data_IF_637520824615
#
_entry.id   IF_637520824615
#
_cell.length_a   1.000
_cell.length_b   1.000
_cell.length_c   1.000
_cell.angle_alpha   90.00
_cell.angle_beta   90.00
_cell.angle_gamma   90.00
#
_symmetry.space_group_name_H-M   'P 1'
#
loop_
_entity.id
_entity.type
_entity.pdbx_description
1 polymer ?
#
# COMPACT_ATOMS: atom_id res chain seq x y z
N UNK A 1 34.85 17.57 47.70
CA UNK A 1 33.64 17.04 47.01
C UNK A 1 32.93 15.60 47.36
N UNK A 2 31.57 16.11 47.93
CA UNK A 2 30.68 15.23 49.12
C UNK A 2 29.89 14.10 48.38
N UNK A 3 29.57 12.88 48.88
CA UNK A 3 29.41 12.14 48.32
C UNK A 3 27.51 11.94 47.62
N UNK A 4 27.30 13.02 48.57
CA UNK A 4 25.57 13.18 47.73
C UNK A 4 25.29 13.95 46.68
N UNK A 5 26.83 15.16 46.08
CA UNK A 5 26.98 15.38 44.75
C UNK A 5 26.68 14.89 43.82
N UNK A 6 27.67 13.56 44.08
CA UNK A 6 27.78 12.53 43.40
C UNK A 6 26.45 11.64 43.22
N UNK A 7 26.17 11.62 44.07
CA UNK A 7 24.82 10.50 43.96
C UNK A 7 23.34 11.41 43.58
N UNK A 8 23.58 12.66 43.19
CA UNK A 8 22.93 13.63 43.19
C UNK A 8 22.82 13.81 41.46
N UNK A 9 24.22 13.87 40.93
CA UNK A 9 24.88 13.71 39.68
C UNK A 9 23.94 12.39 39.11
N UNK A 10 24.34 11.44 39.58
CA UNK A 10 23.82 9.73 39.07
C UNK A 10 22.24 9.38 38.55
N UNK A 11 21.70 10.28 39.73
CA UNK A 11 20.43 10.10 39.93
C UNK A 11 19.64 11.05 38.99
N UNK A 12 20.52 12.25 38.63
CA UNK A 12 19.51 13.01 37.65
C UNK A 12 20.02 12.76 36.09
N UNK A 13 21.18 12.13 36.09
CA UNK A 13 21.62 11.49 34.70
C UNK A 13 20.43 10.02 34.65
N UNK A 14 20.40 9.25 35.12
CA UNK A 14 19.63 8.26 34.97
C UNK A 14 18.04 8.56 35.07
N UNK A 15 17.22 9.83 35.22
CA UNK A 15 16.32 10.81 35.12
C UNK A 15 16.38 10.65 33.75
N UNK A 16 17.21 11.17 33.30
CA UNK A 16 17.29 11.86 31.82
C UNK A 16 17.44 10.99 30.74
N UNK A 17 18.38 9.63 30.97
CA UNK A 17 18.06 8.47 30.07
C UNK A 17 16.90 8.21 30.29
N UNK A 18 16.07 7.71 31.47
CA UNK A 18 14.54 7.35 31.52
C UNK A 18 13.68 7.98 30.45
N UNK A 19 13.50 9.28 30.73
CA UNK A 19 13.28 10.28 29.72
C UNK A 19 13.46 10.28 28.25
N UNK A 20 14.66 10.39 27.86
CA UNK A 20 14.73 10.17 26.46
C UNK A 20 14.69 8.75 25.96
N UNK A 21 14.45 7.55 26.72
CA UNK A 21 14.18 6.11 25.98
C UNK A 21 12.18 6.62 26.10
N UNK A 22 11.97 6.86 27.01
CA UNK A 22 10.21 6.69 26.61
C UNK A 22 9.97 8.31 25.48
N UNK A 23 11.50 9.42 25.24
CA UNK A 23 10.70 10.23 24.68
C UNK A 23 11.08 9.58 23.00
N UNK A 24 12.35 8.38 22.66
CA UNK A 24 12.33 7.69 21.93
C UNK A 24 11.46 6.40 21.64
N UNK A 25 10.69 5.68 22.41
CA UNK A 25 9.86 4.94 22.38
C UNK A 25 8.28 5.04 21.80
N UNK A 26 8.10 6.83 22.30
CA UNK A 26 6.66 7.25 21.85
C UNK A 26 7.09 7.81 20.41
N UNK A 27 8.08 8.21 19.65
CA UNK A 27 7.98 8.88 18.54
C UNK A 27 8.23 7.32 17.78
N UNK A 28 9.11 6.06 17.82
CA UNK A 28 8.95 4.59 16.92
C UNK A 28 7.96 4.18 16.99
N UNK A 29 6.56 4.33 17.81
CA UNK A 29 5.67 4.06 17.86
C UNK A 29 4.50 4.83 17.33
N UNK A 30 4.86 6.56 16.81
CA UNK A 30 3.97 7.16 15.75
C UNK A 30 4.40 6.94 14.74
N UNK A 31 5.87 6.72 14.53
CA UNK A 31 6.19 6.53 13.23
C UNK A 31 5.61 4.86 12.46
N UNK A 32 5.32 4.22 13.47
CA UNK A 32 4.70 2.70 12.92
C UNK A 32 3.28 3.00 12.99
N UNK A 33 2.70 4.05 13.67
CA UNK A 33 1.33 4.13 13.74
C UNK A 33 1.46 4.89 12.28
N UNK A 34 2.01 5.77 11.53
CA UNK A 34 2.11 6.43 10.88
C UNK A 34 2.22 5.50 9.47
N UNK A 35 3.36 4.30 9.13
CA UNK A 35 3.87 3.73 8.39
C UNK A 35 2.44 2.50 8.16
N UNK A 36 1.98 2.01 9.11
CA UNK A 36 0.87 1.20 9.41
C UNK A 36 -0.43 2.19 8.50
N UNK A 37 -0.74 3.12 9.11
CA UNK A 37 -2.04 4.00 8.46
C UNK A 37 -1.68 4.36 6.25
N UNK A 38 -0.26 4.74 6.12
CA UNK A 38 -0.23 4.71 4.57
C UNK A 38 -0.13 2.89 3.73
N UNK A 39 0.30 1.97 4.99
CA UNK A 39 0.21 0.96 3.87
C UNK A 39 -1.10 0.64 3.78
N UNK A 40 -2.30 0.58 4.99
CA UNK A 40 -3.83 0.32 4.86
C UNK A 40 -4.23 0.94 4.21
N UNK A 41 -4.31 2.63 3.93
CA UNK A 41 -4.59 3.48 2.97
C UNK A 41 -4.46 2.90 1.23
N UNK A 42 -3.05 2.80 1.02
CA UNK A 42 -2.77 2.19 -0.34
C UNK A 42 -3.21 0.98 -0.28
N UNK A 43 -3.52 0.10 0.20
CA UNK A 43 -4.10 -1.11 0.02
C UNK A 43 -5.33 -1.26 -0.67
N UNK A 44 -5.79 -0.61 0.05
CA UNK A 44 -7.95 -0.21 0.27
C UNK A 44 -7.95 0.34 -0.83
N UNK A 45 -7.41 1.48 -1.41
CA UNK A 45 -7.23 2.19 -2.36
C UNK A 45 -7.44 1.31 -3.61
N UNK A 46 -6.27 0.89 -3.69
CA UNK A 46 -5.82 -0.72 -4.68
C UNK A 46 -6.87 -1.28 -4.93
N UNK A 47 -7.53 -2.07 -3.79
CA UNK A 47 -8.66 -3.37 -3.66
C UNK A 47 -9.78 -2.07 -4.31
N UNK A 48 -10.39 -1.14 -3.80
CA UNK A 48 -11.31 0.12 -4.62
C UNK A 48 -11.27 0.08 -6.36
N UNK A 49 -10.02 0.02 -6.73
CA UNK A 49 -9.86 0.91 -8.38
C UNK A 49 -10.09 -0.61 -8.55
N UNK A 50 -9.86 -1.81 -7.97
CA UNK A 50 -9.52 -3.03 -8.57
C UNK A 50 -11.00 -4.02 -8.83
N UNK A 51 -12.28 -3.59 -7.61
CA UNK A 51 -13.58 -3.53 -7.43
C UNK A 51 -14.04 -2.60 -8.67
N UNK A 52 -13.71 -1.70 -9.00
CA UNK A 52 -14.45 -0.40 -9.74
C UNK A 52 -14.28 -1.17 -11.52
N UNK A 53 -13.06 -2.04 -11.84
CA UNK A 53 -12.71 -2.36 -12.82
C UNK A 53 -13.29 -3.34 -12.97
N UNK A 54 -13.23 -4.51 -12.06
CA UNK A 54 -14.24 -5.78 -12.46
C UNK A 54 -16.16 -5.27 -12.68
N UNK A 55 -16.33 -4.21 -11.89
CA UNK A 55 -17.86 -3.30 -12.70
C UNK A 55 -18.01 -3.75 -14.26
N UNK A 56 -16.67 -2.48 -14.12
CA UNK A 56 -16.61 -1.90 -15.30
C UNK A 56 -16.55 -2.95 -16.59
N UNK A 57 -15.61 -4.19 -16.25
CA UNK A 57 -15.18 -5.35 -17.12
C UNK A 57 -16.75 -6.04 -17.55
N UNK A 58 -17.62 -6.49 -15.92
CA UNK A 58 -18.47 -6.93 -16.08
C UNK A 58 -19.99 -6.24 -16.95
N UNK A 59 -19.92 -5.35 -16.52
CA UNK A 59 -20.46 -4.32 -17.84
C UNK A 59 -20.06 -4.15 -19.40
N UNK A 60 -18.33 -4.09 -19.35
CA UNK A 60 -18.61 -4.87 -21.17
C UNK A 60 -19.01 -5.77 -21.31
N UNK A 61 -18.86 -6.72 -21.19
CA UNK A 61 -18.67 -8.18 -21.53
C UNK A 61 -20.38 -8.43 -21.41
N UNK A 62 -21.36 -7.71 -20.61
CA UNK A 62 -23.24 -7.88 -20.89
C UNK A 62 -23.40 -6.81 -22.45
N UNK A 63 -23.24 -5.74 -22.49
CA UNK A 63 -23.05 -5.28 -23.93
C UNK A 63 -22.44 -5.65 -24.82
N UNK A 64 -21.23 -6.22 -25.07
CA UNK A 64 -21.06 -7.16 -25.86
C UNK A 64 -21.95 -8.49 -26.08
N UNK A 65 -22.50 -9.32 -24.86
CA UNK A 65 -22.94 -10.53 -25.52
C UNK A 65 -24.39 -10.01 -25.51
N UNK A 66 -25.03 -8.66 -25.48
CA UNK A 66 -26.40 -7.75 -25.67
C UNK A 66 -25.83 -7.86 -27.85
N UNK A 67 -25.04 -6.67 -27.75
CA UNK A 67 -24.91 -6.97 -29.02
C UNK A 67 -24.51 -7.83 -30.12
N UNK A 68 -23.97 -9.22 -30.06
CA UNK A 68 -23.64 -10.46 -30.28
C UNK A 68 -24.86 -11.11 -30.23
N UNK A 69 -25.77 -11.56 -29.64
CA UNK A 69 -27.10 -11.95 -29.90
C UNK A 69 -28.13 -11.11 -30.56
N UNK A 70 -27.94 -9.51 -30.96
CA UNK A 70 -28.53 -9.10 -31.59
C UNK A 70 -27.98 -8.72 -32.95
N UNK A 71 -27.19 -9.75 -33.46
CA UNK A 71 -26.18 -9.28 -34.82
C UNK A 71 -27.00 -10.30 -35.72
N UNK A 72 -27.39 -9.83 -37.18
CA UNK A 72 -28.01 -10.46 -37.28
C UNK A 72 -27.36 -10.99 -38.67
N UNK A 73 -26.03 -10.97 -38.72
CA UNK A 73 -25.09 -11.32 -39.92
C UNK A 73 -23.54 -11.46 -39.38
N UNK A 74 -23.10 -12.71 -40.05
CA UNK A 74 -21.65 -12.85 -39.65
C UNK A 74 -20.64 -11.99 -39.97
N UNK A 75 -20.63 -10.69 -40.37
CA UNK A 75 -19.83 -9.61 -40.56
C UNK A 75 -20.02 -8.78 -39.44
N UNK A 76 -21.29 -8.32 -39.27
CA UNK A 76 -21.87 -7.76 -37.67
C UNK A 76 -20.92 -8.79 -36.78
N UNK A 77 -21.24 -10.03 -36.73
CA UNK A 77 -20.56 -10.51 -35.31
C UNK A 77 -19.17 -10.69 -35.57
N UNK A 78 -18.47 -10.23 -36.77
CA UNK A 78 -17.05 -10.54 -36.94
C UNK A 78 -16.24 -9.01 -36.51
N UNK A 79 -17.23 -7.97 -36.62
CA UNK A 79 -17.02 -6.63 -36.36
C UNK A 79 -17.26 -6.20 -34.95
N UNK A 80 -17.93 -6.91 -34.16
CA UNK A 80 -17.91 -6.79 -33.04
C UNK A 80 -17.22 -7.65 -31.85
N UNK A 81 -16.29 -8.48 -32.03
CA UNK A 81 -15.52 -9.81 -32.20
C UNK A 81 -14.16 -8.99 -31.85
N UNK A 82 -14.20 -8.01 -33.46
CA UNK A 82 -12.94 -6.97 -33.40
C UNK A 82 -13.10 -5.89 -32.13
N UNK A 83 -13.69 -5.27 -32.07
CA UNK A 83 -13.66 -4.39 -31.51
C UNK A 83 -13.77 -4.79 -30.07
N UNK A 84 -14.24 -5.75 -29.50
CA UNK A 84 -14.69 -6.34 -28.27
C UNK A 84 -12.96 -6.88 -27.62
N UNK A 85 -11.95 -7.39 -28.86
CA UNK A 85 -10.77 -8.11 -28.74
C UNK A 85 -9.68 -6.48 -28.61
N UNK A 86 -9.88 -5.81 -29.73
CA UNK A 86 -9.35 -3.73 -29.56
C UNK A 86 -9.34 -3.66 -28.31
N UNK A 87 -10.81 -2.99 -27.79
CA UNK A 87 -10.74 -2.96 -26.53
C UNK A 87 -10.42 -3.52 -25.43
N UNK A 88 -10.31 -4.97 -25.36
CA UNK A 88 -9.98 -5.76 -24.09
C UNK A 88 -8.51 -5.99 -24.17
N UNK A 89 -7.76 -5.73 -25.65
CA UNK A 89 -6.46 -5.78 -25.40
C UNK A 89 -5.96 -4.27 -24.96
N UNK A 90 -6.59 -2.88 -24.94
CA UNK A 90 -6.59 -1.42 -24.66
C UNK A 90 -6.38 -1.78 -23.14
N UNK A 91 -7.49 -2.57 -23.00
CA UNK A 91 -7.47 -2.52 -21.31
C UNK A 91 -6.51 -3.33 -20.38
N UNK A 92 -6.41 -4.31 -21.09
CA UNK A 92 -5.33 -5.62 -20.21
C UNK A 92 -4.01 -4.71 -19.93
N UNK A 93 -3.57 -3.76 -20.87
CA UNK A 93 -2.21 -3.52 -20.82
C UNK A 93 -2.43 -2.06 -20.15
N UNK A 94 -3.65 -1.47 -19.86
CA UNK A 94 -3.69 -0.51 -18.79
C UNK A 94 -3.16 -1.29 -17.36
N UNK A 95 -4.31 -1.87 -17.75
CA UNK A 95 -4.53 -2.91 -16.24
C UNK A 95 -3.01 -3.53 -15.29
N UNK A 96 -2.44 -3.92 -16.77
CA UNK A 96 -0.83 -4.41 -16.61
C UNK A 96 -0.06 -3.25 -16.14
N UNK A 97 0.10 -2.12 -15.92
CA UNK A 97 0.76 -0.85 -16.02
C UNK A 97 0.21 -0.56 -14.41
N UNK A 98 -1.09 -0.69 -14.35
CA UNK A 98 -1.52 -0.12 -13.61
C UNK A 98 -1.17 -1.47 -11.89
N UNK A 99 -1.43 -2.51 -11.98
CA UNK A 99 -1.40 -3.51 -11.12
C UNK A 99 0.24 -3.35 -10.81
N UNK A 100 1.44 -3.20 -12.20
CA UNK A 100 3.05 -2.94 -11.46
C UNK A 100 2.85 -1.78 -10.39
N UNK A 101 2.33 -0.38 -11.23
CA UNK A 101 2.74 0.78 -10.30
C UNK A 101 2.17 0.22 -8.48
N UNK A 102 0.60 0.15 -8.00
CA UNK A 102 0.35 -0.13 -7.21
C UNK A 102 0.92 -1.27 -6.48
N UNK A 103 1.38 -2.62 -6.92
CA UNK A 103 2.56 -3.59 -6.06
C UNK A 103 3.42 -2.81 -5.77
N UNK A 104 4.27 -2.02 -6.52
CA UNK A 104 5.26 -0.95 -7.03
C UNK A 104 5.23 -0.23 -4.98
N UNK A 105 3.99 0.23 -4.96
CA UNK A 105 3.60 1.57 -4.07
C UNK A 105 3.51 0.76 -2.84
N UNK A 106 2.68 -0.70 -2.71
CA UNK A 106 2.64 -1.61 -1.64
C UNK A 106 3.77 -2.13 -1.13
N UNK A 107 4.56 -2.33 -1.95
CA UNK A 107 6.00 -2.78 -1.64
C UNK A 107 6.96 -1.62 -0.85
N UNK A 108 7.08 -0.79 -1.35
CA UNK A 108 7.31 0.44 -1.21
C UNK A 108 6.96 0.73 0.46
N UNK A 109 5.74 0.53 0.66
CA UNK A 109 5.15 0.85 2.03
C UNK A 109 5.50 -0.14 2.48
N UNK A 110 5.08 -1.35 2.83
CA UNK A 110 5.02 -2.26 3.15
C UNK A 110 6.94 -2.70 3.75
N UNK A 111 7.91 -2.30 3.12
CA UNK A 111 9.39 -1.86 3.36
C UNK A 111 9.59 -1.07 4.44
N UNK A 112 8.80 0.04 4.26
CA UNK A 112 8.75 1.11 5.61
C UNK A 112 8.51 0.70 7.15
N UNK A 113 6.82 0.01 6.64
CA UNK A 113 6.44 -0.64 8.00
C UNK A 113 7.60 -1.46 8.57
N UNK A 114 7.82 -2.58 7.75
CA UNK A 114 8.60 -3.19 8.42
C UNK A 114 10.24 -2.53 8.82
N UNK A 115 10.35 -1.54 8.32
CA UNK A 115 12.10 -1.08 8.84
C UNK A 115 11.80 -0.24 9.71
N UNK A 116 10.75 1.07 10.07
CA UNK A 116 10.31 1.26 11.58
C UNK A 116 10.50 0.70 12.39
N UNK A 117 9.77 -0.50 12.71
CA UNK A 117 9.41 -1.68 13.38
C UNK A 117 11.06 -2.11 14.11
N UNK A 118 11.92 -1.93 13.28
CA UNK A 118 13.15 -3.02 13.19
C UNK A 118 14.70 -1.93 13.47
N UNK A 119 14.43 -0.94 14.04
CA UNK A 119 15.79 -0.26 14.27
C UNK A 119 15.89 -0.55 16.01
N UNK A 120 15.59 -1.70 16.05
CA UNK A 120 16.25 -2.35 17.58
C UNK A 120 18.02 -3.08 16.95
N UNK A 121 18.55 -1.84 16.26
CA UNK A 121 20.34 -2.77 16.52
C UNK A 121 21.27 -2.25 17.38
N UNK A 122 21.15 -2.61 18.38
CA UNK A 122 22.55 -2.71 19.41
C UNK A 122 23.20 -1.47 20.27
N UNK A 123 23.40 -1.47 21.55
CA UNK A 123 24.78 -1.30 22.04
C UNK A 123 24.22 -1.94 23.19
N UNK A 124 25.87 -2.90 23.51
CA UNK A 124 25.65 -3.94 24.61
C UNK A 124 26.99 -5.06 24.26
N UNK A 125 28.41 -4.85 23.79
CA UNK A 125 29.16 -5.62 23.99
C UNK A 125 30.03 -5.50 25.30
#
# INVERSE_FOLDING_TARGET
MTQQEERQGDRADAARMATEFVAEGNRRMEDFAGAQSEFWDKLQNSNRKWLDRMQNEATMAADFASRLTAARSLTETASLFQNWTAKHMEMAAEDARRVIADTQDILAAGARFWTNGGDGKGRGH
#
